data_IF_496624557486
#
_entry.id   IF_496624557486
#
_cell.length_a   1.000
_cell.length_b   1.000
_cell.length_c   1.000
_cell.angle_alpha   90.00
_cell.angle_beta   90.00
_cell.angle_gamma   90.00
#
_symmetry.space_group_name_H-M   'P 1'
#
loop_
_entity.id
_entity.type
_entity.pdbx_description
1 polymer ?
#
# COMPACT_ATOMS: atom_id res chain seq x y z
N UNK A 1 10.49 -9.73 6.55
CA UNK A 1 10.42 -9.49 5.14
C UNK A 1 11.25 -10.21 4.28
N UNK A 2 11.48 -11.01 3.27
CA UNK A 2 11.63 -11.89 2.41
C UNK A 2 11.91 -11.28 0.91
N UNK A 3 13.69 -11.14 0.69
CA UNK A 3 13.54 -10.32 -0.51
C UNK A 3 12.12 -10.52 -1.76
N UNK A 4 12.08 -11.56 -2.06
CA UNK A 4 10.76 -11.50 -3.10
C UNK A 4 9.17 -10.78 -2.53
N UNK A 5 9.00 -10.91 -1.04
CA UNK A 5 8.19 -10.27 -0.61
C UNK A 5 8.43 -8.45 -1.09
N UNK A 6 9.51 -8.33 -0.87
CA UNK A 6 9.57 -6.83 -1.05
C UNK A 6 9.53 -6.54 -2.51
N UNK A 7 10.33 -7.18 -3.38
CA UNK A 7 10.00 -7.18 -4.91
C UNK A 7 8.20 -6.73 -5.14
N UNK A 8 7.72 -8.04 -4.46
CA UNK A 8 6.23 -8.06 -5.17
C UNK A 8 5.79 -6.44 -4.52
N UNK A 9 6.09 -6.21 -3.28
CA UNK A 9 5.39 -5.18 -2.73
C UNK A 9 5.57 -3.91 -3.46
N UNK A 10 6.99 -3.90 -3.95
CA UNK A 10 7.77 -2.51 -4.55
C UNK A 10 6.47 -2.39 -6.51
N UNK A 11 6.41 -3.90 -6.61
CA UNK A 11 5.90 -3.57 -8.11
C UNK A 11 4.10 -3.78 -8.14
N UNK A 12 4.00 -4.03 -7.02
CA UNK A 12 2.36 -3.17 -6.45
C UNK A 12 2.50 -2.11 -6.71
N UNK A 13 3.01 -1.11 -6.01
CA UNK A 13 3.15 0.33 -5.53
C UNK A 13 2.80 0.75 -6.93
N UNK A 14 4.23 0.69 -8.26
CA UNK A 14 4.50 0.87 -9.37
C UNK A 14 3.53 0.49 -10.00
N UNK A 15 2.84 -0.63 -10.30
CA UNK A 15 1.71 -1.23 -11.15
C UNK A 15 0.26 -1.20 -10.95
N UNK A 16 0.32 -1.36 -9.95
CA UNK A 16 -1.09 -1.38 -9.00
C UNK A 16 -1.99 -0.28 -8.82
N UNK A 17 -1.34 1.16 -8.92
CA UNK A 17 -1.41 2.49 -8.83
C UNK A 17 -3.22 2.67 -9.18
N UNK A 18 -3.22 2.31 -10.50
CA UNK A 18 -4.95 2.60 -10.51
C UNK A 18 -6.08 1.68 -10.08
N UNK A 19 -5.89 0.38 -9.53
CA UNK A 19 -6.30 -0.38 -8.80
C UNK A 19 -6.48 0.02 -7.93
N UNK A 20 -5.39 0.51 -7.24
CA UNK A 20 -5.71 1.30 -5.76
C UNK A 20 -6.55 2.14 -5.91
N UNK A 21 -6.37 3.17 -6.57
CA UNK A 21 -7.06 4.46 -7.06
C UNK A 21 -8.62 4.00 -6.94
N UNK A 22 -8.76 2.97 -7.78
CA UNK A 22 -10.36 2.45 -7.60
C UNK A 22 -11.09 2.57 -6.73
N UNK A 23 -10.34 1.12 -5.98
CA UNK A 23 -10.35 0.88 -4.27
C UNK A 23 -10.62 1.95 -3.42
N UNK A 24 -9.65 2.55 -3.71
CA UNK A 24 -9.83 3.57 -2.70
C UNK A 24 -11.00 4.52 -3.03
N UNK A 25 -11.86 4.84 -3.99
CA UNK A 25 -13.15 5.78 -4.52
C UNK A 25 -14.13 4.68 -4.26
N UNK A 26 -14.25 3.32 -4.43
CA UNK A 26 -15.41 2.60 -4.17
C UNK A 26 -15.74 2.60 -2.52
N UNK A 27 -14.56 2.66 -1.77
CA UNK A 27 -14.16 2.07 -0.55
C UNK A 27 -14.87 3.41 0.19
N UNK A 28 -16.01 4.31 -0.45
CA UNK A 28 -16.53 5.66 0.65
C UNK A 28 -16.41 6.34 1.41
N UNK A 29 -15.05 6.48 1.95
CA UNK A 29 -14.41 7.22 2.55
C UNK A 29 -14.68 9.01 1.99
N UNK A 30 -15.23 9.87 2.15
CA UNK A 30 -15.52 10.69 2.54
C UNK A 30 -14.43 11.59 3.37
N UNK A 31 -13.07 11.25 3.20
CA UNK A 31 -11.61 11.91 3.84
C UNK A 31 -10.92 12.24 2.49
N UNK A 32 -10.45 13.42 2.32
CA UNK A 32 -9.49 13.63 1.42
C UNK A 32 -8.49 12.45 1.55
N UNK A 33 -7.90 11.97 0.77
CA UNK A 33 -7.08 10.95 0.75
C UNK A 33 -5.41 11.35 0.36
N UNK A 34 -5.25 12.93 -0.36
CA UNK A 34 -4.44 13.41 -1.13
C UNK A 34 -4.60 14.97 -0.88
N UNK A 35 -3.19 15.13 -0.03
CA UNK A 35 -3.00 16.61 0.47
C UNK A 35 -2.70 17.23 -1.21
N UNK A 36 -1.99 16.80 -1.72
CA UNK A 36 -1.57 17.36 -2.99
C UNK A 36 -0.96 16.56 -4.02
N UNK A 37 -0.97 16.79 -5.42
CA UNK A 37 -0.41 15.97 -6.13
C UNK A 37 0.82 15.08 -5.85
N UNK A 38 1.11 15.47 -4.52
CA UNK A 38 3.01 14.53 -4.58
C UNK A 38 2.73 14.38 -3.29
N UNK A 39 1.39 14.53 -2.89
CA UNK A 39 1.43 13.77 -1.24
C UNK A 39 0.08 13.33 -0.81
N UNK A 40 0.18 11.80 0.56
CA UNK A 40 -0.97 11.40 1.00
C UNK A 40 -1.25 12.27 1.88
N UNK A 41 -2.75 12.19 2.38
CA UNK A 41 -3.48 12.32 3.96
C UNK A 41 -2.68 11.35 4.91
N UNK A 42 -2.99 11.93 6.00
CA UNK A 42 -2.28 10.61 7.01
C UNK A 42 -3.47 9.34 6.67
N UNK A 43 -4.75 10.11 6.25
CA UNK A 43 -5.70 8.94 5.93
C UNK A 43 -5.42 8.20 4.85
N UNK A 44 -5.24 8.68 3.88
CA UNK A 44 -4.77 8.07 3.02
C UNK A 44 -3.30 7.17 2.42
N UNK A 45 -2.10 7.44 3.53
CA UNK A 45 -1.03 6.89 4.00
C UNK A 45 -1.69 5.29 4.47
N UNK A 46 -2.52 5.35 5.70
CA UNK A 46 -3.09 4.50 6.58
C UNK A 46 -3.98 3.38 5.66
N UNK A 47 -4.59 4.10 4.48
CA UNK A 47 -5.42 3.33 3.73
C UNK A 47 -4.63 2.35 2.58
N UNK A 48 -3.15 3.28 2.22
CA UNK A 48 -2.42 2.53 1.31
C UNK A 48 -1.70 1.45 2.15
N UNK A 49 -1.01 1.64 3.69
CA UNK A 49 -0.17 0.67 4.31
C UNK A 49 -1.52 -0.20 4.32
N UNK A 50 -2.33 -0.38 4.94
CA UNK A 50 -3.87 -1.57 4.81
C UNK A 50 -3.98 -2.28 3.70
N UNK A 51 -3.90 -1.57 2.56
CA UNK A 51 -4.36 -2.79 1.54
C UNK A 51 -2.50 -3.40 0.99
N UNK A 52 -1.29 -2.68 0.88
CA UNK A 52 -0.24 -3.26 0.73
C UNK A 52 0.02 -4.19 1.81
N UNK A 53 -0.08 -4.28 3.25
CA UNK A 53 -0.29 -5.44 4.20
C UNK A 53 -1.00 -6.27 4.13
N UNK A 54 -2.27 -6.27 3.28
CA UNK A 54 -3.39 -7.22 2.99
C UNK A 54 -2.58 -8.12 1.92
N UNK A 55 -1.66 -6.82 0.76
CA UNK A 55 -1.72 -8.50 -0.43
C UNK A 55 -0.44 -8.94 0.36
N UNK A 56 0.33 -8.59 1.48
CA UNK A 56 1.86 -9.20 1.71
C UNK A 56 1.25 -10.40 2.88
N UNK A 57 -0.16 -10.23 3.15
CA UNK A 57 -0.73 -11.25 3.75
C UNK A 57 -0.88 -13.02 3.06
N UNK A 58 -1.72 -12.00 1.81
CA UNK A 58 -1.88 -13.29 0.56
C UNK A 58 -0.75 -13.93 0.23
N UNK A 59 0.27 -13.28 0.01
CA UNK A 59 1.48 -14.23 -0.67
C UNK A 59 2.14 -15.25 0.43
N UNK A 60 2.10 -14.56 1.99
CA UNK A 60 2.40 -15.00 2.88
C UNK A 60 1.17 -16.90 3.65
N UNK A 61 0.20 -16.44 3.31
CA UNK A 61 -1.07 -17.19 3.00
C UNK A 61 -0.76 -18.61 1.99
N UNK A 62 -0.40 -18.24 0.80
CA UNK A 62 -0.36 -19.16 -0.17
C UNK A 62 0.82 -20.10 0.29
N UNK A 63 1.97 -19.62 0.77
CA UNK A 63 3.47 -19.91 1.02
C UNK A 63 3.83 -21.05 2.51
N UNK A 64 3.02 -20.67 3.62
CA UNK A 64 3.25 -20.98 4.61
C UNK A 64 1.70 -21.26 5.73
N UNK A 65 0.80 -20.97 5.00
CA UNK A 65 -0.39 -21.01 5.78
C UNK A 65 -1.01 -19.98 6.95
N UNK A 66 -0.04 -19.69 7.37
CA UNK A 66 0.44 -18.79 8.65
C UNK A 66 0.42 -17.22 8.27
N UNK A 67 -0.37 -16.25 7.81
CA UNK A 67 -0.34 -15.04 7.62
C UNK A 67 0.04 -14.09 9.13
N UNK A 68 0.83 -14.49 9.78
CA UNK A 68 1.09 -13.55 10.59
C UNK A 68 2.21 -12.33 10.46
N UNK A 69 1.68 -11.61 10.26
CA UNK A 69 2.48 -10.43 9.97
C UNK A 69 3.29 -10.02 10.67
N UNK A 70 4.60 -9.55 11.49
CA UNK A 70 5.10 -9.01 12.61
C UNK A 70 4.94 -7.67 12.65
N UNK A 71 5.51 -6.96 13.54
CA UNK A 71 5.77 -5.91 13.87
C UNK A 71 7.02 -5.29 12.75
N UNK A 72 8.05 -6.37 12.96
CA UNK A 72 8.97 -6.00 11.86
C UNK A 72 8.33 -5.54 10.56
N UNK A 73 7.53 -6.67 9.85
CA UNK A 73 6.80 -6.40 8.80
C UNK A 73 5.72 -5.07 8.30
N UNK A 74 5.24 -4.57 9.39
CA UNK A 74 4.59 -3.45 9.03
C UNK A 74 5.36 -2.23 9.12
N UNK A 75 6.14 -1.92 9.91
CA UNK A 75 7.30 -1.36 10.04
C UNK A 75 7.88 -0.90 8.58
N UNK A 76 8.60 -2.29 7.32
CA UNK A 76 8.77 -2.20 6.80
C UNK A 76 7.89 -1.89 5.49
N UNK A 77 6.57 -2.15 5.73
CA UNK A 77 5.53 -1.42 4.73
C UNK A 77 5.20 -0.32 4.46
N UNK A 78 5.59 0.74 6.00
CA UNK A 78 5.07 1.82 6.23
C UNK A 78 6.28 2.54 5.42
N UNK A 79 7.73 1.69 5.67
CA UNK A 79 8.94 2.69 4.91
C UNK A 79 8.84 2.36 3.32
N UNK A 80 7.97 1.31 2.75
CA UNK A 80 8.21 0.99 1.35
C UNK A 80 6.87 2.03 0.71
N UNK A 81 5.91 2.19 1.50
CA UNK A 81 4.97 2.84 1.30
C UNK A 81 5.03 4.55 1.40
N UNK A 82 6.33 4.91 2.04
CA UNK A 82 7.23 6.13 2.34
C UNK A 82 8.00 6.51 0.91
N UNK A 83 8.54 5.80 0.63
CA UNK A 83 9.38 6.00 -0.31
C UNK A 83 8.67 5.72 -2.07
N UNK A 84 7.35 5.30 -2.28
CA UNK A 84 6.72 5.79 -3.09
C UNK A 84 5.46 6.23 -3.11
N UNK A 85 5.27 7.12 -1.91
CA UNK A 85 4.15 8.27 -2.01
C UNK A 85 3.95 9.52 -3.12
N UNK A 86 4.34 9.75 -3.07
CA UNK A 86 4.80 10.74 -4.19
C UNK A 86 4.57 10.07 -5.34
N UNK A 87 4.50 9.14 -5.90
CA UNK A 87 4.19 8.33 -7.20
C UNK A 87 2.62 7.77 -6.73
N UNK A 88 2.21 7.66 -5.73
CA UNK A 88 1.13 7.19 -5.63
C UNK A 88 0.15 8.10 -5.44
N UNK A 89 0.58 9.32 -4.85
CA UNK A 89 -0.73 11.04 -4.86
C UNK A 89 -0.58 11.39 -6.30
N UNK A 90 0.53 11.05 -6.97
CA UNK A 90 0.18 11.43 -8.50
C UNK A 90 -0.81 10.61 -9.13
N UNK A 91 -0.48 9.95 -9.72
CA UNK A 91 -1.74 8.78 -10.05
C UNK A 91 -2.94 8.74 -9.18
N UNK A 92 -3.36 9.05 -7.89
CA UNK A 92 -4.85 9.35 -7.40
C UNK A 92 -5.48 10.74 -7.81
N UNK A 93 -4.50 12.28 -7.97
CA UNK A 93 -4.80 13.23 -8.05
C UNK A 93 -5.07 13.12 -9.94
N UNK A 94 -5.21 12.16 -10.85
CA UNK A 94 -5.11 12.32 -12.20
C UNK A 94 -6.41 11.56 -12.06
#
# INVERSE_FOLDING_TARGET
MEPYEEEYLEAILENLSTSMAQCMRDGGVDAELVESRDRLTTSGRLWVCGYVTSRLSMVRAGEVGNPNLSVRDLEHVHEVVERHESAIACQLHS
#
